data_IF_981835977122
#
_entry.id   IF_981835977122
#
_cell.length_a   1.000
_cell.length_b   1.000
_cell.length_c   1.000
_cell.angle_alpha   90.00
_cell.angle_beta   90.00
_cell.angle_gamma   90.00
#
_symmetry.space_group_name_H-M   'P 1'
#
loop_
_entity.id
_entity.type
_entity.pdbx_description
1 polymer ?
#
# COMPACT_ATOMS: atom_id res chain seq x y z
N UNK A 1 21.27 -9.26 0.64
CA UNK A 1 20.62 -9.19 1.69
C UNK A 1 19.50 -8.41 2.24
N UNK A 2 18.44 -8.35 2.10
CA UNK A 2 17.35 -7.70 2.02
C UNK A 2 17.69 -7.49 3.79
N UNK A 3 16.84 -6.13 4.06
CA UNK A 3 16.77 -5.88 5.88
C UNK A 3 15.55 -4.56 5.77
N UNK A 4 14.62 -5.46 6.38
CA UNK A 4 13.25 -4.80 7.08
C UNK A 4 13.49 -3.82 7.81
N UNK A 5 13.04 -2.55 7.55
CA UNK A 5 12.24 -1.55 8.90
C UNK A 5 10.85 -0.79 8.70
N UNK A 6 10.13 -0.77 9.82
CA UNK A 6 9.43 0.70 10.23
C UNK A 6 9.82 1.77 10.13
N UNK A 7 9.11 2.34 9.63
CA UNK A 7 10.27 4.07 9.48
C UNK A 7 8.55 5.17 9.28
N UNK A 8 8.94 6.28 9.89
CA UNK A 8 8.14 7.38 9.23
C UNK A 8 7.85 7.84 7.64
N UNK A 9 6.74 7.68 7.08
CA UNK A 9 6.29 7.76 5.57
C UNK A 9 6.16 9.61 5.81
N UNK A 10 5.58 10.23 4.48
CA UNK A 10 4.83 10.96 4.16
C UNK A 10 4.00 11.18 5.44
N UNK A 11 2.91 10.14 5.70
CA UNK A 11 0.98 10.66 6.33
C UNK A 11 1.29 10.18 7.56
N UNK A 12 1.97 8.78 7.58
CA UNK A 12 2.01 7.72 8.33
C UNK A 12 3.41 6.69 8.56
N UNK A 13 3.49 5.82 9.13
CA UNK A 13 3.91 4.62 8.69
C UNK A 13 4.25 4.06 7.64
N UNK A 14 5.31 3.77 7.45
CA UNK A 14 5.73 2.85 6.06
C UNK A 14 6.55 2.01 6.34
N UNK A 15 6.82 0.90 5.42
CA UNK A 15 7.24 -0.06 5.80
C UNK A 15 8.65 -0.27 4.67
N UNK A 16 9.79 0.23 5.09
CA UNK A 16 11.25 -0.15 4.12
C UNK A 16 12.14 -1.33 3.84
N UNK A 17 12.07 -1.54 2.99
CA UNK A 17 13.69 -3.03 2.68
C UNK A 17 14.44 -2.43 1.40
N UNK A 18 15.43 -2.32 2.29
CA UNK A 18 16.79 -2.03 1.58
C UNK A 18 17.41 -3.18 1.58
N UNK A 19 17.90 -3.00 -0.42
CA UNK A 19 18.85 -3.71 -0.90
C UNK A 19 19.96 -2.76 -0.49
N UNK A 20 21.06 -3.71 -0.12
CA UNK A 20 22.71 -3.31 -0.35
C UNK A 20 23.20 -4.01 -1.64
N UNK A 21 23.78 -3.58 -2.51
CA UNK A 21 24.10 -4.29 -4.21
C UNK A 21 25.65 -4.59 -3.81
N UNK A 22 25.70 -5.26 -4.31
CA UNK A 22 27.29 -6.22 -4.40
C UNK A 22 28.80 -5.49 -5.21
N UNK A 23 27.66 -4.76 -6.09
CA UNK A 23 28.62 -3.64 -7.00
C UNK A 23 28.08 -2.57 -6.84
N UNK A 24 28.48 -1.07 -7.17
CA UNK A 24 27.66 -0.09 -7.50
C UNK A 24 26.86 -0.16 -8.97
N UNK A 25 25.68 0.20 -9.43
CA UNK A 25 24.89 -0.49 -9.85
C UNK A 25 23.99 0.88 -10.25
N UNK A 26 23.45 1.00 -11.88
CA UNK A 26 22.46 2.19 -11.74
C UNK A 26 20.98 1.58 -11.41
N UNK A 27 19.95 2.43 -10.75
CA UNK A 27 18.27 2.45 -10.72
C UNK A 27 18.21 1.91 -11.43
N UNK A 28 17.73 2.00 -12.68
CA UNK A 28 16.89 1.47 -13.62
C UNK A 28 17.88 0.07 -14.22
N UNK A 29 19.09 -0.09 -13.93
CA UNK A 29 19.83 -2.02 -14.62
C UNK A 29 19.34 -2.72 -13.09
N UNK A 30 19.32 -2.14 -11.82
CA UNK A 30 18.96 -3.45 -10.93
C UNK A 30 17.49 -3.39 -10.80
N UNK A 31 16.63 -2.52 -11.45
CA UNK A 31 14.94 -2.41 -11.73
C UNK A 31 15.07 -4.11 -12.59
N UNK A 32 15.54 -3.46 -13.71
CA UNK A 32 15.24 -4.75 -14.77
C UNK A 32 16.02 -5.66 -14.63
N UNK A 33 16.91 -6.11 -13.72
CA UNK A 33 17.64 -7.58 -12.91
C UNK A 33 16.17 -7.94 -11.80
N UNK A 34 15.84 -6.86 -11.07
CA UNK A 34 15.22 -7.38 -9.92
C UNK A 34 13.85 -7.39 -9.93
N UNK A 35 13.27 -6.72 -10.48
CA UNK A 35 11.84 -6.39 -10.30
C UNK A 35 11.15 -7.33 -10.20
N UNK A 36 11.45 -8.70 -11.18
CA UNK A 36 10.10 -9.77 -10.53
C UNK A 36 10.74 -10.61 -9.20
N UNK A 37 11.50 -10.74 -9.05
CA UNK A 37 11.84 -11.14 -7.27
C UNK A 37 11.40 -9.92 -6.39
N UNK A 38 11.70 -8.96 -6.52
CA UNK A 38 11.03 -7.93 -5.64
C UNK A 38 9.48 -7.61 -5.71
N UNK A 39 8.94 -8.32 -6.82
CA UNK A 39 7.60 -8.48 -6.61
C UNK A 39 6.76 -9.31 -5.97
N UNK A 40 7.81 -10.82 -6.35
CA UNK A 40 7.35 -12.17 -5.28
C UNK A 40 7.71 -11.85 -4.21
N UNK A 41 8.60 -11.66 -3.88
CA UNK A 41 8.96 -10.66 -2.02
C UNK A 41 7.41 -10.09 -1.61
N UNK A 42 7.91 -8.89 -2.31
CA UNK A 42 6.72 -8.12 -1.57
C UNK A 42 4.66 -8.94 -1.75
N UNK A 43 4.34 -9.66 -2.73
CA UNK A 43 3.61 -10.39 -2.93
C UNK A 43 3.17 -11.38 -1.84
N UNK A 44 4.49 -12.28 -1.26
CA UNK A 44 4.64 -13.21 -0.23
C UNK A 44 4.63 -12.51 0.89
N UNK A 45 5.31 -11.88 1.22
CA UNK A 45 5.57 -10.67 2.39
C UNK A 45 4.61 -9.85 2.97
N UNK A 46 3.05 -9.77 1.65
CA UNK A 46 1.95 -9.15 2.18
C UNK A 46 0.84 -9.81 1.98
N UNK A 47 1.09 -10.94 1.52
CA UNK A 47 -0.09 -11.73 0.98
C UNK A 47 -0.91 -10.99 0.45
N UNK A 48 -0.17 -10.44 -0.76
CA UNK A 48 -0.87 -9.17 -2.20
C UNK A 48 -1.04 -9.82 -3.37
N UNK A 49 -1.92 -9.00 -4.03
CA UNK A 49 -1.24 -9.15 -6.04
C UNK A 49 -0.46 -7.38 -5.95
N UNK A 50 0.88 -7.74 -6.71
CA UNK A 50 1.45 -6.56 -7.11
C UNK A 50 0.89 -5.62 -8.38
N UNK A 51 0.48 -4.73 -8.51
CA UNK A 51 0.25 -3.54 -9.63
C UNK A 51 1.13 -3.33 -10.39
N UNK A 52 1.59 -3.40 -11.02
CA UNK A 52 3.07 -2.48 -11.66
C UNK A 52 2.58 -1.21 -11.99
N UNK A 53 3.15 -0.33 -12.05
CA UNK A 53 3.14 1.27 -12.49
C UNK A 53 4.52 1.63 -12.85
N UNK A 54 4.38 2.53 -14.25
CA UNK A 54 5.64 3.07 -14.30
C UNK A 54 5.68 4.30 -15.14
N UNK A 55 6.40 5.53 -15.08
CA UNK A 55 7.82 5.05 -15.06
C UNK A 55 8.13 5.62 -12.74
N UNK A 56 9.68 4.80 -12.58
CA UNK A 56 10.03 5.11 -11.44
C UNK A 56 10.02 6.75 -11.26
N UNK A 57 10.04 6.99 -9.71
CA UNK A 57 9.97 6.45 -8.56
C UNK A 57 8.88 5.50 -8.37
N UNK A 58 7.92 5.66 -8.93
CA UNK A 58 7.18 5.08 -8.70
C UNK A 58 6.76 3.30 -9.41
N UNK A 59 6.51 2.34 -8.34
CA UNK A 59 6.49 0.65 -8.78
C UNK A 59 5.51 0.22 -9.08
N UNK A 60 4.35 0.64 -8.39
CA UNK A 60 3.02 0.36 -8.58
C UNK A 60 2.41 0.22 -6.98
N UNK A 61 1.11 -0.63 -7.07
CA UNK A 61 0.51 -0.95 -5.78
C UNK A 61 0.74 -2.37 -5.26
N UNK A 62 0.27 -2.19 -4.25
CA UNK A 62 -0.22 -3.94 -3.51
C UNK A 62 -2.11 -3.67 -3.19
N UNK A 63 -2.27 -4.65 -3.57
CA UNK A 63 -3.98 -5.50 -3.13
C UNK A 63 -3.72 -6.23 -2.37
N UNK A 64 -3.32 -5.89 -1.11
CA UNK A 64 -3.72 -6.74 0.03
C UNK A 64 -4.65 -7.66 0.47
N UNK A 65 -4.60 -8.59 0.62
CA UNK A 65 -5.73 -9.37 0.20
C UNK A 65 -6.06 -9.32 2.52
N UNK A 66 -7.49 -8.82 2.29
CA UNK A 66 -7.54 -8.77 3.89
C UNK A 66 -9.39 -9.45 3.90
N UNK A 67 -9.25 -10.53 4.45
CA UNK A 67 -10.74 -10.69 5.09
C UNK A 67 -11.55 -10.90 3.61
N UNK A 68 -11.35 -11.48 2.63
CA UNK A 68 -11.31 -11.26 1.03
C UNK A 68 -11.68 -10.20 0.26
N UNK A 69 -11.23 -9.12 1.05
CA UNK A 69 -11.50 -8.16 0.25
C UNK A 69 -9.83 -7.40 0.31
N UNK A 70 -9.54 -6.13 -0.31
CA UNK A 70 -8.11 -5.25 -0.52
C UNK A 70 -7.88 -4.30 0.43
N UNK A 71 -6.27 -4.40 0.84
CA UNK A 71 -5.78 -3.02 1.27
C UNK A 71 -5.40 -2.34 0.27
N UNK A 72 -5.23 -1.15 0.16
CA UNK A 72 -4.24 -0.61 -0.83
C UNK A 72 -3.13 -0.02 -0.15
N UNK A 73 -1.91 -0.61 -0.71
CA UNK A 73 -0.44 0.27 -0.55
C UNK A 73 0.27 0.52 -1.76
N UNK A 74 1.24 1.68 -1.37
CA UNK A 74 1.98 2.31 -2.59
C UNK A 74 3.03 1.64 -2.76
N UNK A 75 3.73 0.90 -3.35
CA UNK A 75 5.50 0.57 -3.67
C UNK A 75 6.28 1.75 -4.26
N UNK A 76 7.09 2.35 -4.10
CA UNK A 76 8.07 2.75 -4.30
C UNK A 76 9.51 3.29 -3.87
N UNK A 77 10.48 3.59 -4.81
CA UNK A 77 11.89 3.96 -4.35
C UNK A 77 11.50 5.27 -3.24
N UNK A 78 12.25 4.99 -2.46
CA UNK A 78 12.17 6.43 -1.54
C UNK A 78 13.80 6.31 -0.92
N UNK A 79 14.27 5.76 -1.64
CA UNK A 79 16.32 5.80 -1.49
C UNK A 79 16.78 5.47 -2.70
N UNK A 80 18.02 5.81 -3.50
CA UNK A 80 18.32 7.66 -3.12
C UNK A 80 17.39 8.17 -3.74
N UNK A 81 16.38 8.08 -4.88
CA UNK A 81 15.40 8.79 -5.32
C UNK A 81 13.92 8.80 -4.58
N UNK A 82 13.55 9.87 -4.64
CA UNK A 82 12.41 9.89 -4.20
C UNK A 82 11.23 10.80 -4.93
N UNK A 83 9.83 10.56 -4.89
CA UNK A 83 8.85 11.67 -5.07
C UNK A 83 9.08 12.69 -5.14
N UNK A 84 8.20 13.53 -5.87
CA UNK A 84 7.11 13.65 -6.58
C UNK A 84 7.82 13.17 -8.29
N UNK A 85 9.01 13.31 -8.51
CA UNK A 85 9.54 13.27 -9.70
C UNK A 85 11.05 12.91 -10.00
N UNK A 86 12.06 12.09 -10.15
CA UNK A 86 13.32 12.51 -9.99
C UNK A 86 13.85 12.31 -11.54
N UNK A 87 14.66 13.62 -11.61
CA UNK A 87 15.08 13.82 -13.05
C UNK A 87 15.79 12.66 -13.44
N UNK A 88 15.13 12.00 -15.22
CA UNK A 88 15.53 10.92 -15.66
C UNK A 88 17.08 10.53 -15.38
N UNK A 89 18.23 11.49 -15.04
CA UNK A 89 19.69 11.25 -14.86
C UNK A 89 19.76 10.36 -13.50
N UNK A 90 19.25 10.57 -12.92
CA UNK A 90 19.14 9.71 -11.57
C UNK A 90 18.45 8.14 -11.60
N UNK A 91 17.98 7.57 -12.21
CA UNK A 91 18.03 6.55 -12.51
C UNK A 91 19.48 6.04 -12.85
N UNK A 92 19.80 6.67 -13.89
CA UNK A 92 21.34 6.36 -14.95
C UNK A 92 22.69 6.34 -13.63
N UNK A 93 22.73 7.28 -12.65
CA UNK A 93 23.70 7.26 -11.53
C UNK A 93 23.64 6.11 -10.65
N UNK A 94 25.06 5.62 -10.37
CA UNK A 94 25.36 4.11 -9.91
C UNK A 94 25.48 4.26 -8.63
N UNK A 95 24.57 3.29 -7.77
CA UNK A 95 24.46 3.43 -6.44
C UNK A 95 24.56 2.38 -6.03
N UNK A 96 24.83 2.53 -4.40
CA UNK A 96 25.30 0.84 -3.61
C UNK A 96 24.14 0.38 -2.69
N UNK A 97 23.25 1.38 -3.22
CA UNK A 97 22.05 0.77 -1.91
C UNK A 97 20.64 1.44 -2.44
N UNK A 98 19.64 0.54 -2.22
CA UNK A 98 18.01 1.06 -2.90
C UNK A 98 17.70 0.68 -1.84
N UNK A 99 16.42 1.86 -1.44
CA UNK A 99 15.26 1.27 -0.28
C UNK A 99 14.31 1.54 -1.30
N UNK A 100 13.45 0.40 -1.04
CA UNK A 100 11.79 0.11 -1.40
C UNK A 100 10.92 1.01 -0.23
N UNK A 101 10.13 1.33 -0.45
CA UNK A 101 9.30 1.39 0.56
C UNK A 101 7.83 1.10 0.34
N UNK A 102 6.80 0.17 1.18
CA UNK A 102 5.39 0.12 1.14
C UNK A 102 4.87 1.25 2.31
N UNK A 103 4.00 1.72 1.25
CA UNK A 103 3.46 3.03 2.38
C UNK A 103 1.63 2.94 2.04
N UNK A 104 0.78 2.70 3.17
CA UNK A 104 -0.75 2.94 3.32
C UNK A 104 -0.78 3.48 2.89
N UNK A 105 -2.11 3.91 1.83
CA UNK A 105 -2.55 4.92 0.91
C UNK A 105 -3.85 4.97 1.05
N UNK A 106 -5.31 5.96 0.61
CA UNK A 106 -6.36 5.10 0.17
C UNK A 106 -6.39 5.13 -0.98
N UNK A 107 -7.52 4.21 -1.45
CA UNK A 107 -8.03 3.99 -2.66
C UNK A 107 -8.94 4.87 -3.25
N UNK A 108 -8.73 5.35 -4.79
CA UNK A 108 -8.81 6.20 -5.30
C UNK A 108 -10.00 5.73 -6.74
N UNK A 109 -9.88 4.74 -6.68
CA UNK A 109 -10.65 3.77 -7.81
C UNK A 109 -11.76 3.33 -6.75
N UNK A 110 -12.77 3.06 -7.73
CA UNK A 110 -14.02 2.52 -7.27
C UNK A 110 -13.45 0.82 -6.84
N UNK A 111 -14.64 0.77 -5.97
CA UNK A 111 -14.11 -0.80 -5.80
C UNK A 111 -15.39 -2.02 -7.21
N UNK A 112 -14.49 -2.39 -7.63
CA UNK A 112 -15.01 -3.80 -8.94
C UNK A 112 -16.29 -4.40 -7.80
N UNK A 113 -16.03 -5.05 -6.76
CA UNK A 113 -17.22 -5.80 -5.56
C UNK A 113 -16.98 -5.65 -4.59
N UNK A 114 -18.21 -6.00 -3.58
CA UNK A 114 -17.78 -5.68 -2.23
C UNK A 114 -18.44 -7.62 -1.61
N UNK A 115 -17.37 -7.64 -0.47
CA UNK A 115 -17.34 -8.90 0.07
C UNK A 115 -17.94 -8.73 1.69
N UNK A 116 -19.21 -9.21 1.31
CA UNK A 116 -20.01 -9.66 2.77
C UNK A 116 -19.69 -10.34 3.12
N UNK A 117 -19.45 -9.53 4.78
CA UNK A 117 -19.10 -9.92 5.79
C UNK A 117 -19.90 -9.84 7.15
N UNK A 118 -20.59 -10.98 7.92
CA UNK A 118 -21.28 -10.88 8.96
C UNK A 118 -20.59 -11.08 10.42
N UNK A 119 -20.70 -10.15 10.96
CA UNK A 119 -20.04 -10.52 12.53
C UNK A 119 -21.43 -9.93 13.40
N UNK A 120 -21.06 -10.70 14.83
CA UNK A 120 -21.63 -10.07 16.00
C UNK A 120 -21.21 -8.37 16.17
N UNK A 121 -20.24 -8.05 15.73
CA UNK A 121 -19.27 -6.63 16.10
C UNK A 121 -18.20 -6.88 15.94
N UNK A 122 -17.59 -5.07 15.10
CA UNK A 122 -16.18 -4.81 14.41
C UNK A 122 -15.21 -5.51 15.42
N UNK A 123 -15.04 -5.24 16.54
CA UNK A 123 -14.63 -5.22 17.95
C UNK A 123 -13.50 -6.77 17.02
N UNK A 124 -14.78 -7.76 17.38
CA UNK A 124 -14.38 -9.36 16.68
C UNK A 124 -13.61 -9.39 15.18
N UNK A 125 -13.42 -8.46 14.54
CA UNK A 125 -12.39 -8.19 13.08
C UNK A 125 -11.45 -7.88 13.25
N UNK A 126 -11.03 -7.60 14.62
CA UNK A 126 -9.53 -7.09 14.87
C UNK A 126 -9.43 -5.41 14.90
N UNK A 127 -8.26 -4.43 15.11
CA UNK A 127 -8.37 -3.66 15.10
C UNK A 127 -8.70 -2.95 14.25
N UNK A 128 -10.11 -2.81 14.59
CA UNK A 128 -10.78 -2.35 12.61
C UNK A 128 -11.65 -0.89 13.61
N UNK A 129 -11.42 0.44 12.78
CA UNK A 129 -12.19 1.35 13.56
C UNK A 129 -13.30 2.20 12.10
N UNK A 130 -14.42 2.07 12.57
CA UNK A 130 -15.84 2.35 11.24
C UNK A 130 -15.58 4.27 11.29
N UNK A 131 -16.11 4.23 10.06
CA UNK A 131 -16.54 5.76 10.26
C UNK A 131 -17.01 5.70 9.27
N UNK A 132 -18.13 6.90 9.44
CA UNK A 132 -19.27 7.04 8.25
C UNK A 132 -18.98 6.69 6.72
N UNK A 133 -18.02 6.49 6.15
CA UNK A 133 -17.72 6.24 4.87
C UNK A 133 -16.28 5.67 4.60
N UNK A 134 -15.83 5.02 5.27
CA UNK A 134 -14.66 4.57 5.32
C UNK A 134 -14.21 3.60 6.55
N UNK A 135 -13.17 3.09 6.61
CA UNK A 135 -13.02 1.81 7.68
C UNK A 135 -11.59 2.22 8.25
N UNK A 136 -11.07 2.23 9.37
CA UNK A 136 -9.56 2.17 9.23
C UNK A 136 -9.37 0.83 9.86
N UNK A 137 -8.58 0.28 9.10
CA UNK A 137 -7.70 -1.32 9.47
C UNK A 137 -6.14 -1.41 10.15
N UNK A 138 -5.55 -1.52 10.92
CA UNK A 138 -4.51 -2.19 11.43
C UNK A 138 -3.97 -3.19 10.82
N UNK A 139 -3.28 -3.09 10.15
CA UNK A 139 -2.40 -4.82 9.02
C UNK A 139 -0.78 -4.32 9.37
N UNK A 140 -0.28 -5.97 9.77
CA UNK A 140 1.18 -5.66 9.93
C UNK A 140 1.52 -4.56 10.50
N UNK A 141 1.29 -4.01 12.07
CA UNK A 141 1.91 -2.79 12.54
C UNK A 141 1.89 -1.32 11.59
N UNK A 142 0.96 -1.20 10.83
CA UNK A 142 0.14 -0.03 9.50
C UNK A 142 -1.08 0.44 9.59
N UNK A 143 -1.63 1.57 9.40
CA UNK A 143 -2.94 1.61 9.18
C UNK A 143 -3.42 1.85 8.07
N UNK A 144 -4.46 1.34 7.39
CA UNK A 144 -5.26 1.30 6.26
C UNK A 144 -6.28 1.94 5.97
N UNK A 145 -6.94 3.06 5.51
CA UNK A 145 -8.05 3.84 5.03
C UNK A 145 -8.98 3.09 3.83
N UNK A 146 -9.42 2.47 3.91
CA UNK A 146 -10.50 1.93 3.31
C UNK A 146 -11.93 1.79 3.00
N UNK A 147 -12.55 2.23 1.67
CA UNK A 147 -13.89 2.40 1.61
C UNK A 147 -15.02 1.21 2.35
N UNK A 148 -14.87 1.27 2.90
CA UNK A 148 -15.46 -0.28 3.99
C UNK A 148 -17.15 0.39 4.66
N UNK A 149 -18.32 -0.25 3.57
CA UNK A 149 -19.80 0.29 4.17
C UNK A 149 -20.21 -0.61 5.37
N UNK A 150 -20.69 -0.49 5.92
CA UNK A 150 -21.48 -0.75 7.31
C UNK A 150 -22.92 -0.95 8.00
N UNK A 151 -23.99 -1.76 7.88
CA UNK A 151 -24.88 -1.64 8.57
C UNK A 151 -25.17 -2.77 9.17
N UNK A 152 -26.53 -2.69 10.08
CA UNK A 152 -26.65 -3.72 11.01
C UNK A 152 -27.48 -4.71 10.30
N UNK A 153 -27.43 -6.43 10.89
CA UNK A 153 -27.77 -7.10 10.30
C UNK A 153 -28.93 -7.40 11.25
N UNK A 154 -30.43 -7.63 10.52
CA UNK A 154 -31.37 -7.54 11.27
C UNK A 154 -31.53 -9.16 11.82
N UNK A 155 -30.78 -9.46 12.02
CA UNK A 155 -30.98 -11.11 13.30
C UNK A 155 -29.74 -10.55 14.03
N UNK A 156 -29.67 -9.62 14.37
CA UNK A 156 -28.28 -8.83 15.63
C UNK A 156 -26.71 -8.96 14.43
N UNK A 157 -26.32 -8.22 15.03
CA UNK A 157 -24.85 -7.46 14.64
C UNK A 157 -24.71 -6.45 13.37
N UNK A 158 -23.53 -6.99 12.58
CA UNK A 158 -23.20 -6.12 11.57
C UNK A 158 -23.15 -6.59 10.53
N UNK A 159 -23.27 -6.17 9.06
CA UNK A 159 -22.93 -6.43 7.94
C UNK A 159 -21.75 -5.26 7.80
N UNK A 160 -20.64 -5.99 7.32
CA UNK A 160 -19.29 -5.60 7.16
C UNK A 160 -19.48 -5.55 5.03
N UNK A 161 -19.22 -4.43 4.36
CA UNK A 161 -18.88 -4.76 2.88
C UNK A 161 -17.68 -4.37 2.81
N UNK A 162 -16.58 -5.28 2.48
CA UNK A 162 -15.11 -4.80 2.43
C UNK A 162 -14.95 -5.23 0.65
N UNK A 163 -14.57 -3.70 0.31
CA UNK A 163 -14.32 -3.61 -0.69
C UNK A 163 -13.01 -4.36 -1.80
N UNK A 164 -13.19 -5.25 -2.92
CA UNK A 164 -12.09 -5.48 -4.11
C UNK A 164 -11.95 -4.37 -4.83
N UNK A 165 -10.60 -4.00 -5.06
CA UNK A 165 -9.75 -3.39 -6.30
C UNK A 165 -9.85 -4.42 -7.08
N UNK A 166 -9.47 -3.79 -8.37
CA UNK A 166 -8.98 -4.11 -9.87
C UNK A 166 -7.47 -3.53 -9.76
N UNK A 167 -6.66 -4.86 -10.50
CA UNK A 167 -5.86 -4.43 -10.51
C UNK A 167 -5.08 -3.09 -11.30
N UNK A 168 -4.62 -2.06 -11.64
CA UNK A 168 -4.93 -0.80 -12.65
C UNK A 168 -3.48 0.08 -12.36
N UNK A 169 -3.50 0.52 -13.19
CA UNK A 169 -2.35 2.10 -12.71
C UNK A 169 -3.18 2.84 -11.84
N UNK A 170 -2.57 3.69 -10.63
CA UNK A 170 -3.20 4.24 -9.43
C UNK A 170 -1.85 5.45 -9.59
N UNK A 171 -3.31 6.56 -9.09
CA UNK A 171 -2.50 7.97 -9.22
C UNK A 171 -1.65 7.99 -7.66
N UNK A 172 -0.59 7.84 -7.15
CA UNK A 172 -0.27 7.59 -5.85
C UNK A 172 -0.59 9.32 -5.12
N UNK A 173 0.09 10.33 -6.20
CA UNK A 173 -0.26 11.34 -5.45
C UNK A 173 -1.99 11.80 -5.14
N UNK A 174 -2.77 11.34 -5.93
CA UNK A 174 -4.11 11.65 -5.78
C UNK A 174 -4.47 11.14 -4.01
N UNK A 175 -4.08 9.95 -4.21
CA UNK A 175 -4.21 8.58 -2.76
C UNK A 175 -4.15 9.26 -1.36
N UNK A 176 -2.65 9.35 -1.71
CA UNK A 176 -2.14 10.30 -0.60
C UNK A 176 -2.94 11.60 0.06
N UNK A 177 -3.15 12.28 -1.02
CA UNK A 177 -3.79 13.37 -0.81
C UNK A 177 -5.70 13.22 -0.24
N UNK A 178 -6.23 12.10 -0.62
CA UNK A 178 -7.21 11.72 -0.32
C UNK A 178 -6.86 10.61 1.18
N UNK A 179 -6.42 10.32 1.52
CA UNK A 179 -5.50 9.25 3.00
C UNK A 179 -5.30 10.59 3.83
N UNK A 180 -4.78 11.64 3.39
CA UNK A 180 -4.63 13.15 4.19
C UNK A 180 -5.82 13.51 4.58
N UNK A 181 -6.65 13.98 3.40
CA UNK A 181 -8.00 14.23 4.03
C UNK A 181 -8.85 13.73 4.74
N UNK A 182 -9.17 12.01 4.79
CA UNK A 182 -9.54 11.32 5.69
C UNK A 182 -8.97 11.34 7.07
N UNK A 183 -7.54 11.80 6.86
CA UNK A 183 -7.41 11.99 8.47
C UNK A 183 -7.20 12.95 9.12
N UNK A 184 -7.24 13.99 8.40
CA UNK A 184 -7.76 15.43 8.71
C UNK A 184 -9.00 16.01 9.21
N UNK A 185 -10.09 15.17 8.57
CA UNK A 185 -11.07 15.90 8.91
C UNK A 185 -11.06 15.08 10.37
N UNK A 186 -10.61 14.68 11.28
CA UNK A 186 -10.14 14.35 13.24
C UNK A 186 -9.30 15.59 13.36
N UNK A 187 -9.27 16.92 12.75
CA UNK A 187 -9.25 17.99 13.63
C UNK A 187 -10.22 19.08 13.43
#
# INVERSE_FOLDING_TARGET
>A
MVRRAYVQGLIQRRVKYRFDLPQPMSIKQWLQNNFEELKRLLESDWNAEFCPASPPPDLGSLLINWRGGHLVADVSICAPISRPWSPPISLEIPVKRIDICVEPVAPVTEAVEYVKIYTPGVKLFGRVTLRKDYAVVKHKGLFFAVDMKYKADPRGGIVLQVPRYKCASYEAGAAMRRLKNLLEIRR
#
